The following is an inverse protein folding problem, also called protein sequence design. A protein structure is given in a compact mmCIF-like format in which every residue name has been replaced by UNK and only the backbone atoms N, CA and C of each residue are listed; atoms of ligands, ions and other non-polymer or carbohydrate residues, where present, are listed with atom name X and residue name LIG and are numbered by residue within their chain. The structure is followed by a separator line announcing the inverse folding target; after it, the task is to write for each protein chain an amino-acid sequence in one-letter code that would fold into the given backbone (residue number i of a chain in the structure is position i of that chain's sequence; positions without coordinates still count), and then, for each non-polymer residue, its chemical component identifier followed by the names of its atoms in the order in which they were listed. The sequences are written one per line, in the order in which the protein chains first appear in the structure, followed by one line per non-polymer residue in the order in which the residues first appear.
data_IF_402130940692
#
_entry.id   IF_402130940692
#
_cell.length_a   1.000
_cell.length_b   1.000
_cell.length_c   1.000
_cell.angle_alpha   90.00
_cell.angle_beta   90.00
_cell.angle_gamma   90.00
#
_symmetry.space_group_name_H-M   'P 1'
#
loop_
_entity.id
_entity.type
_entity.pdbx_description
1 polymer ?
#
# COMPACT_ATOMS: atom_id res chain seq x y z
N UNK A 1 23.08 3.21 13.72
CA UNK A 1 21.31 3.40 14.31
C UNK A 1 20.83 4.39 13.36
N UNK A 2 20.69 5.74 12.91
CA UNK A 2 20.24 6.57 12.75
C UNK A 2 19.44 6.03 11.10
N UNK A 3 20.21 5.52 10.64
CA UNK A 3 19.87 5.06 8.79
C UNK A 3 18.98 3.72 9.27
N UNK A 4 19.13 2.59 10.25
CA UNK A 4 18.31 1.80 10.55
C UNK A 4 16.61 2.01 10.96
N UNK A 5 16.55 3.15 11.93
CA UNK A 5 15.60 3.64 12.43
C UNK A 5 14.43 4.59 11.20
N UNK A 6 15.55 5.11 10.33
CA UNK A 6 14.45 5.55 9.76
C UNK A 6 14.41 4.64 8.15
N UNK A 7 14.55 3.20 7.87
CA UNK A 7 14.56 2.47 7.30
C UNK A 7 13.13 2.25 7.58
N UNK A 8 13.47 1.61 8.57
CA UNK A 8 12.06 0.84 9.56
C UNK A 8 10.48 1.95 9.86
N UNK A 9 10.70 3.41 9.64
CA UNK A 9 9.93 3.90 10.05
C UNK A 9 8.84 3.87 8.42
N UNK A 10 9.67 4.15 7.48
CA UNK A 10 9.28 3.91 6.11
C UNK A 10 8.69 2.64 5.39
N UNK A 11 8.85 1.48 6.42
CA UNK A 11 8.15 0.22 6.40
C UNK A 11 6.72 0.43 7.29
N UNK A 12 6.88 0.99 8.31
CA UNK A 12 6.17 0.73 8.91
C UNK A 12 4.85 2.40 8.09
N UNK A 13 5.73 2.68 7.31
CA UNK A 13 4.18 3.92 6.52
C UNK A 13 4.08 3.19 5.29
N UNK A 14 4.75 2.21 4.71
CA UNK A 14 4.36 1.54 3.11
C UNK A 14 3.31 0.73 4.22
N UNK A 15 2.68 0.12 5.27
CA UNK A 15 2.15 -0.83 6.23
C UNK A 15 0.78 -0.04 6.13
N UNK A 16 0.89 1.50 6.24
CA UNK A 16 -0.19 2.24 6.65
C UNK A 16 -1.10 2.51 5.16
N UNK A 17 -0.02 2.98 4.22
CA UNK A 17 -0.54 3.35 2.97
C UNK A 17 -1.03 1.87 2.30
N UNK A 18 -0.22 0.73 2.74
CA UNK A 18 -1.12 -0.96 2.04
C UNK A 18 -2.15 -0.62 2.42
N UNK A 19 -2.85 -0.45 3.81
CA UNK A 19 -3.76 -0.84 4.34
C UNK A 19 -4.77 0.73 3.85
N UNK A 20 -4.52 1.40 3.76
CA UNK A 20 -5.48 2.28 3.42
C UNK A 20 -5.62 2.69 2.06
N UNK A 21 -4.68 2.10 0.79
CA UNK A 21 -4.80 1.50 -0.73
C UNK A 21 -5.60 0.81 -0.50
N UNK A 22 -5.64 -0.50 -0.06
CA UNK A 22 -6.78 -1.47 0.07
C UNK A 22 -7.87 -1.45 0.94
N UNK A 23 -8.51 -0.72 1.29
CA UNK A 23 -9.62 -0.49 1.90
C UNK A 23 -10.56 0.74 0.91
N UNK A 24 -9.56 1.51 0.07
CA UNK A 24 -10.15 2.69 -0.54
C UNK A 24 -10.42 1.75 -2.30
N UNK A 25 -9.58 1.16 -2.43
CA UNK A 25 -9.37 0.06 -3.94
C UNK A 25 -10.75 -0.56 -3.51
N UNK A 26 -11.25 -1.36 -2.43
CA UNK A 26 -12.32 -2.31 -1.93
C UNK A 26 -13.52 -1.44 -2.43
N UNK A 27 -13.65 -0.11 -1.46
CA UNK A 27 -14.23 0.83 -1.63
C UNK A 27 -15.22 0.96 -2.77
N UNK A 28 -13.74 1.66 -3.65
CA UNK A 28 -14.04 2.53 -4.99
C UNK A 28 -14.95 1.15 -6.06
N UNK A 29 -14.17 0.09 -6.05
CA UNK A 29 -14.71 -1.19 -6.89
C UNK A 29 -16.04 -1.74 -6.39
N UNK A 30 -16.20 -1.85 -5.43
CA UNK A 30 -17.82 -2.58 -4.94
C UNK A 30 -18.51 -1.82 -5.03
N UNK A 31 -18.13 -0.31 -5.36
CA UNK A 31 -19.56 0.89 -5.27
C UNK A 31 -19.60 1.10 -6.66
N UNK A 32 -18.91 0.41 -7.41
CA UNK A 32 -18.43 1.19 -9.05
C UNK A 32 -17.72 1.90 -9.62
N UNK A 33 -17.59 2.64 -8.65
CA UNK A 33 -16.88 4.25 -8.53
C UNK A 33 -15.96 3.88 -9.38
N UNK A 34 -15.21 3.01 -9.16
CA UNK A 34 -13.34 2.96 -10.10
C UNK A 34 -13.54 1.56 -10.85
N UNK A 35 -13.22 1.21 -11.90
CA UNK A 35 -12.72 -0.11 -12.24
C UNK A 35 -11.44 -0.42 -12.16
N UNK A 36 -11.14 -1.68 -11.33
CA UNK A 36 -9.67 -1.85 -11.20
C UNK A 36 -8.67 -1.98 -12.86
N UNK A 37 -8.00 -0.93 -12.87
CA UNK A 37 -7.10 -1.36 -13.75
C UNK A 37 -5.89 -2.14 -14.12
N UNK A 38 -5.47 -2.87 -13.42
CA UNK A 38 -4.76 -3.94 -12.99
C UNK A 38 -5.77 -5.30 -13.73
N UNK A 39 -5.33 -5.94 -14.97
CA UNK A 39 -6.23 -7.03 -15.45
C UNK A 39 -6.12 -8.60 -14.39
N UNK A 40 -4.74 -8.79 -13.62
CA UNK A 40 -4.67 -9.69 -12.79
C UNK A 40 -5.48 -9.38 -12.18
N UNK A 41 -5.61 -8.24 -11.11
CA UNK A 41 -6.14 -7.55 -9.98
C UNK A 41 -8.01 -7.78 -10.43
N UNK A 42 -8.26 -7.76 -11.29
CA UNK A 42 -9.58 -8.10 -11.86
C UNK A 42 -10.42 -9.10 -11.16
N UNK A 43 -10.40 -10.62 -11.14
CA UNK A 43 -10.51 -11.45 -11.01
C UNK A 43 -10.32 -11.84 -9.06
N UNK A 44 -9.62 -11.15 -8.82
CA UNK A 44 -9.22 -10.82 -6.98
C UNK A 44 -10.48 -10.05 -6.65
N UNK A 45 -10.39 -9.01 -6.82
CA UNK A 45 -11.17 -7.57 -6.64
C UNK A 45 -13.09 -8.19 -6.65
N UNK A 46 -12.79 -8.99 -7.25
CA UNK A 46 -14.55 -9.39 -7.88
C UNK A 46 -15.16 -10.59 -6.64
N UNK A 47 -13.88 -10.75 -6.02
CA UNK A 47 -14.53 -11.80 -4.94
C UNK A 47 -13.17 -10.88 -2.91
N UNK A 48 -14.31 -10.47 -2.32
CA UNK A 48 -13.98 -9.68 -1.64
C UNK A 48 -12.84 -10.60 -0.49
N UNK A 49 -13.19 -11.56 -0.07
CA UNK A 49 -12.49 -13.32 0.43
C UNK A 49 -10.55 -12.66 -0.18
N UNK A 50 -10.79 -13.17 -1.49
CA UNK A 50 -9.52 -13.14 -2.29
C UNK A 50 -8.88 -11.74 -2.26
N UNK A 51 -9.62 -10.61 -2.40
CA UNK A 51 -8.78 -9.17 -2.48
C UNK A 51 -8.67 -9.49 -0.68
N UNK A 52 -8.96 -9.25 0.17
CA UNK A 52 -8.49 -9.21 1.26
C UNK A 52 -7.19 -10.14 1.58
N UNK A 53 -7.45 -11.74 1.19
CA UNK A 53 -6.44 -12.14 1.51
C UNK A 53 -5.19 -12.49 0.81
N UNK A 54 -4.91 -11.94 -0.33
CA UNK A 54 -4.15 -11.71 -1.63
C UNK A 54 -3.50 -10.02 -0.86
N UNK A 55 -3.91 -9.05 -0.73
CA UNK A 55 -3.59 -7.28 -0.91
C UNK A 55 -3.06 -7.17 0.34
N UNK A 56 -4.54 -7.61 1.67
CA UNK A 56 -4.03 -7.24 2.69
C UNK A 56 -3.12 -8.14 3.48
N UNK A 57 -3.79 -9.21 3.59
CA UNK A 57 -2.86 -10.12 4.64
C UNK A 57 -1.13 -10.56 3.68
N UNK A 58 -1.37 -11.21 2.72
CA UNK A 58 -0.26 -11.34 2.10
C UNK A 58 1.00 -10.31 1.92
N UNK A 59 0.94 -8.97 1.13
CA UNK A 59 1.44 -7.92 1.18
C UNK A 59 1.75 -7.64 2.41
N UNK A 60 0.87 -6.87 3.40
CA UNK A 60 1.16 -6.64 4.56
C UNK A 60 2.02 -7.65 5.81
N UNK A 61 1.64 -8.88 5.57
CA UNK A 61 2.74 -9.76 6.28
C UNK A 61 3.95 -9.88 5.99
N UNK A 62 4.09 -9.57 4.31
CA UNK A 62 5.50 -9.27 3.84
C UNK A 62 6.44 -7.84 4.71
N UNK A 63 5.57 -6.98 4.02
CA UNK A 63 6.01 -5.65 4.99
C UNK A 63 6.29 -6.15 6.19
N UNK A 64 5.40 -6.45 6.96
CA UNK A 64 5.61 -6.74 8.34
C UNK A 64 6.54 -7.53 9.01
N UNK A 65 7.39 -9.00 8.35
CA UNK A 65 8.47 -9.41 8.34
C UNK A 65 9.25 -8.74 7.91
N UNK A 66 9.40 -7.58 7.21
CA UNK A 66 10.46 -6.60 6.33
C UNK A 66 11.06 -5.96 7.87
N UNK A 67 10.20 -5.45 8.05
CA UNK A 67 10.07 -4.42 9.44
C UNK A 67 10.91 -5.57 10.57
N UNK A 68 10.01 -6.46 10.75
CA UNK A 68 10.81 -6.99 12.16
C UNK A 68 12.21 -7.35 12.07
N UNK A 69 12.40 -8.04 10.99
CA UNK A 69 13.73 -8.43 10.21
C UNK A 69 14.48 -7.15 10.45
N UNK A 70 14.53 -6.29 10.06
CA UNK A 70 14.78 -4.83 10.26
C UNK A 70 15.64 -3.92 11.64
N UNK A 71 14.46 -4.49 12.44
CA UNK A 71 14.54 -4.22 13.55
C UNK A 71 15.24 -4.71 14.61
N UNK A 72 15.45 -6.16 14.02
CA UNK A 72 16.26 -7.11 14.84
C UNK A 72 17.83 -6.98 13.98
N UNK A 73 17.93 -7.11 13.10
CA UNK A 73 19.44 -6.73 12.60
C UNK A 73 20.17 -5.88 13.34
N UNK A 74 20.00 -4.92 13.64
CA UNK A 74 20.82 -3.57 14.04
C UNK A 74 21.91 -2.88 13.18
N UNK A 75 21.77 -3.47 12.09
CA UNK A 75 22.95 -3.19 11.27
C UNK A 75 22.05 -1.75 10.27
N UNK A 76 22.89 -0.71 9.82
CA UNK A 76 22.81 -0.02 8.55
C UNK A 76 21.99 -0.95 7.10
N UNK A 77 20.93 -0.33 6.70
CA UNK A 77 20.20 -0.51 5.19
C UNK A 77 21.00 -0.97 4.11
N UNK A 78 21.31 -1.46 3.51
CA UNK A 78 22.08 -1.30 1.87
C UNK A 78 21.48 -0.13 1.02
N UNK A 79 22.54 0.32 0.33
CA UNK A 79 21.57 1.26 -0.53
C UNK A 79 20.59 0.81 -1.17
N UNK A 80 20.60 -0.25 -2.31
CA UNK A 80 19.58 -0.76 -3.10
C UNK A 80 17.74 -0.81 -2.00
N UNK A 81 18.31 -1.21 -0.97
CA UNK A 81 17.17 -1.28 -0.07
C UNK A 81 16.27 -0.46 0.70
N UNK A 82 17.62 0.84 0.79
CA UNK A 82 17.13 2.01 0.57
C UNK A 82 16.46 2.81 -0.49
N UNK A 83 16.58 2.50 -1.54
CA UNK A 83 16.27 3.24 -2.96
C UNK A 83 14.79 2.34 -3.17
N UNK A 84 14.96 1.19 -3.11
CA UNK A 84 13.21 0.38 -3.27
C UNK A 84 12.30 0.91 -2.18
N UNK A 85 13.01 0.70 -1.09
CA UNK A 85 11.76 1.36 -0.09
C UNK A 85 11.56 3.39 -0.18
N UNK A 86 12.33 3.83 -0.88
CA UNK A 86 12.06 5.18 -1.13
C UNK A 86 10.68 5.47 -2.67
N UNK A 87 11.33 4.65 -3.24
CA UNK A 87 10.42 4.53 -4.56
C UNK A 87 9.24 3.49 -4.41
N UNK A 88 9.26 2.70 -3.65
CA UNK A 88 7.66 2.42 -3.15
C UNK A 88 7.26 3.29 -1.73
N UNK A 89 7.55 3.89 -1.04
CA UNK A 89 7.03 4.78 -0.53
C UNK A 89 6.37 6.29 -1.65
N UNK A 90 7.33 6.29 -2.78
CA UNK A 90 6.64 7.69 -3.54
C UNK A 90 5.69 7.15 -4.69
N UNK A 91 5.62 5.60 -4.75
CA UNK A 91 4.65 5.00 -6.08
C UNK A 91 3.25 5.00 -4.75
N UNK A 92 3.11 4.47 -3.42
CA UNK A 92 2.30 4.01 -2.77
C UNK A 92 1.46 5.73 -2.30
N UNK A 93 2.51 6.62 -2.44
CA UNK A 93 1.58 8.16 -1.79
C UNK A 93 1.33 8.47 -3.20
N UNK A 94 1.60 8.45 -4.16
CA UNK A 94 1.10 9.00 -5.51
C UNK A 94 -0.46 8.27 -5.89
N UNK A 95 -0.39 6.88 -5.66
CA UNK A 95 -1.39 6.22 -5.52
C UNK A 95 -2.66 6.59 -4.99
N UNK A 96 -2.35 6.65 -3.53
CA UNK A 96 -3.44 7.10 -2.44
C UNK A 96 -3.88 8.97 -3.09
N UNK A 97 -3.00 9.82 -3.30
CA UNK A 97 -3.17 10.92 -4.12
C UNK A 97 -4.68 10.44 -5.24
N UNK A 98 -3.71 9.63 -6.20
CA UNK A 98 -4.91 9.55 -7.07
C UNK A 98 -6.59 8.81 -6.25
N UNK A 99 -6.55 7.82 -5.18
CA UNK A 99 -7.46 7.69 -4.72
C UNK A 99 -8.59 9.16 -4.30
N UNK A 100 -7.80 9.90 -3.49
CA UNK A 100 -8.54 11.18 -2.72
C UNK A 100 -8.86 12.03 -4.19
N UNK A 101 -8.29 12.20 -5.50
CA UNK A 101 -8.54 12.71 -6.55
C UNK A 101 -10.22 12.26 -6.86
N UNK A 102 -10.39 10.98 -6.78
CA UNK A 102 -11.50 10.60 -7.55
C UNK A 102 -12.59 10.71 -6.45
N UNK A 103 -12.25 10.38 -5.28
CA UNK A 103 -13.48 10.69 -4.42
C UNK A 103 -13.71 11.62 -3.66
N UNK A 104 -12.76 13.17 -3.86
CA UNK A 104 -13.29 14.21 -3.94
C UNK A 104 -14.22 14.47 -5.29
N UNK A 105 -13.58 13.81 -6.93
CA UNK A 105 -14.69 14.50 -7.87
C UNK A 105 -16.07 13.41 -7.88
N UNK A 106 -16.48 11.93 -6.96
CA UNK A 106 -17.03 11.47 -6.73
C UNK A 106 -18.21 12.32 -6.03
N UNK A 107 -17.73 13.06 -4.63
CA UNK A 107 -18.26 14.09 -3.57
C UNK A 107 -19.01 15.64 -4.53
N UNK A 108 -18.12 15.74 -5.08
CA UNK A 108 -18.42 16.60 -6.37
C UNK A 108 -19.56 16.49 -7.33
N UNK A 109 -19.74 15.56 -7.70
CA UNK A 109 -20.76 15.02 -8.79
C UNK A 109 -21.74 14.62 -7.84
N UNK A 110 -21.89 14.77 -6.76
CA UNK A 110 -23.64 13.92 -6.07
C UNK A 110 -23.76 15.04 -4.91
N UNK A 111 -23.54 16.81 -5.06
CA UNK A 111 -23.72 17.51 -4.66
C UNK A 111 -24.64 18.68 -5.47
#
# INVERSE_FOLDING_TARGET
MRRVKNTSLKVLYLLLLNAADGFLTYYGTSTGIIREANPLMRTVVESPTKFFSVKIVLLSAVLLIIWLTLEKKQQPSSMPTILVLNTAVFASTAVLFLHLYWLSSVFLTLL
#
